data_IF_248392394858
#
_entry.id   IF_248392394858
#
_cell.length_a   1.000
_cell.length_b   1.000
_cell.length_c   1.000
_cell.angle_alpha   90.00
_cell.angle_beta   90.00
_cell.angle_gamma   90.00
#
_symmetry.space_group_name_H-M   'P 1'
#
loop_
_entity.id
_entity.type
_entity.pdbx_description
1 polymer ?
#
# COMPACT_ATOMS: atom_id res chain seq x y z
N UNK A 1 3.41 -59.96 58.67
CA UNK A 1 2.52 -60.09 57.41
C UNK A 1 2.34 -58.69 56.72
N UNK A 2 3.08 -58.44 55.59
CA UNK A 2 3.19 -56.91 54.79
C UNK A 2 2.94 -56.88 53.57
N UNK A 3 1.80 -56.49 53.39
CA UNK A 3 1.64 -56.29 52.00
C UNK A 3 1.83 -54.98 51.56
N UNK A 4 2.92 -54.91 50.73
CA UNK A 4 3.02 -53.82 50.29
C UNK A 4 2.27 -53.79 48.86
N UNK A 5 1.31 -52.55 49.17
CA UNK A 5 0.71 -52.31 47.84
C UNK A 5 1.58 -51.00 46.68
N UNK A 6 2.10 -50.89 45.81
CA UNK A 6 2.75 -50.35 44.79
C UNK A 6 1.74 -49.55 44.27
N UNK A 7 1.44 -48.02 44.47
CA UNK A 7 0.32 -47.62 43.69
C UNK A 7 1.32 -46.15 42.44
N UNK A 8 1.38 -46.99 41.34
CA UNK A 8 1.68 -47.13 39.94
C UNK A 8 1.00 -45.44 39.50
N UNK A 9 2.05 -44.71 39.88
CA UNK A 9 1.15 -43.05 39.46
C UNK A 9 1.45 -43.19 38.19
N UNK A 10 0.70 -43.68 37.06
CA UNK A 10 0.75 -42.83 35.66
C UNK A 10 0.55 -41.65 35.58
N UNK A 11 1.54 -40.75 35.12
CA UNK A 11 1.64 -39.59 35.24
C UNK A 11 0.72 -39.18 33.52
N UNK A 12 -0.19 -38.93 33.04
CA UNK A 12 -0.77 -38.59 31.62
C UNK A 12 -0.28 -37.28 31.60
N UNK A 13 0.78 -37.03 30.91
CA UNK A 13 1.17 -36.11 30.49
C UNK A 13 0.50 -35.38 29.15
N UNK A 14 -0.63 -34.93 29.43
CA UNK A 14 -1.40 -33.84 28.49
C UNK A 14 -0.75 -32.86 27.38
N UNK A 15 -0.58 -33.28 27.14
CA UNK A 15 0.31 -32.55 25.72
C UNK A 15 -0.34 -31.58 25.09
N UNK A 16 -0.59 -30.30 25.91
CA UNK A 16 -1.83 -29.40 25.24
C UNK A 16 -0.77 -28.84 24.26
N UNK A 17 -0.88 -29.00 22.67
CA UNK A 17 -0.83 -28.21 21.63
C UNK A 17 -0.81 -27.18 21.85
N UNK A 18 -0.46 -26.35 22.30
CA UNK A 18 -0.78 -24.76 21.96
C UNK A 18 -0.81 -24.60 20.50
N UNK A 19 -1.73 -24.67 19.45
CA UNK A 19 -1.49 -24.15 18.28
C UNK A 19 -1.46 -22.46 18.20
N UNK A 20 -0.35 -22.37 17.94
CA UNK A 20 0.23 -21.04 18.02
C UNK A 20 -0.50 -20.69 16.19
N UNK A 21 -1.85 -20.27 16.71
CA UNK A 21 -2.12 -19.15 14.94
C UNK A 21 -1.46 -18.37 15.08
N UNK A 22 0.01 -18.63 14.09
CA UNK A 22 0.96 -16.92 13.45
C UNK A 22 -0.04 -16.79 12.65
N UNK A 23 -1.18 -15.67 13.15
CA UNK A 23 -1.60 -14.56 12.62
C UNK A 23 -0.10 -14.26 11.90
N UNK A 24 -0.42 -14.13 10.26
CA UNK A 24 0.50 -13.16 9.39
C UNK A 24 0.34 -11.99 10.11
N UNK A 25 1.15 -11.30 10.57
CA UNK A 25 0.82 -9.65 10.50
C UNK A 25 1.61 -9.43 9.44
N UNK A 26 0.66 -8.47 9.50
CA UNK A 26 1.29 -7.74 7.99
C UNK A 26 2.47 -7.03 8.34
N UNK A 27 3.66 -6.82 6.46
CA UNK A 27 4.95 -7.08 6.94
C UNK A 27 5.40 -5.51 7.40
N UNK A 28 4.43 -4.46 6.81
CA UNK A 28 3.89 -3.07 6.92
C UNK A 28 2.84 -2.13 6.39
N UNK A 29 2.67 -1.06 6.54
CA UNK A 29 1.56 -0.55 6.47
C UNK A 29 2.05 0.57 5.31
N UNK A 30 0.62 1.06 4.42
CA UNK A 30 0.97 1.92 3.19
C UNK A 30 0.02 2.92 3.50
N UNK A 31 -0.26 4.44 3.30
CA UNK A 31 -0.93 5.14 3.22
C UNK A 31 -1.02 5.89 1.80
N UNK A 32 -2.67 5.56 1.30
CA UNK A 32 -2.46 6.01 -0.13
C UNK A 32 -3.52 6.98 -0.13
N UNK A 33 -3.09 8.38 -0.73
CA UNK A 33 -4.31 9.37 -0.83
C UNK A 33 -4.36 8.53 -2.32
N UNK A 34 -6.00 8.58 -2.49
CA UNK A 34 -6.38 8.15 -3.74
C UNK A 34 -7.27 8.70 -4.63
N UNK A 35 -7.48 9.31 -5.73
CA UNK A 35 -8.28 10.75 -6.30
C UNK A 35 -8.39 10.18 -7.58
N UNK A 36 -9.08 8.91 -7.41
CA UNK A 36 -10.43 8.45 -8.49
C UNK A 36 -11.37 7.83 -7.34
N UNK A 37 -12.53 7.10 -8.09
CA UNK A 37 -13.61 6.34 -7.46
C UNK A 37 -13.50 5.34 -6.24
N UNK A 38 -14.30 5.67 -5.05
CA UNK A 38 -14.00 5.06 -4.17
C UNK A 38 -13.82 3.19 -4.35
N UNK A 39 -14.42 2.34 -5.46
CA UNK A 39 -14.54 1.17 -5.52
C UNK A 39 -13.34 0.45 -5.73
N UNK A 40 -12.54 1.62 -6.92
CA UNK A 40 -11.32 1.83 -7.13
C UNK A 40 -10.10 1.55 -6.54
N UNK A 41 -10.25 2.60 -5.50
CA UNK A 41 -9.23 2.57 -4.60
C UNK A 41 -9.20 1.40 -3.48
N UNK A 42 -10.73 1.24 -3.08
CA UNK A 42 -10.77 0.02 -2.27
C UNK A 42 -10.00 -1.12 -3.21
N UNK A 43 -10.53 -1.81 -4.26
CA UNK A 43 -9.67 -2.96 -4.78
C UNK A 43 -8.13 -2.22 -5.31
N UNK A 44 -7.84 -1.33 -5.34
CA UNK A 44 -6.24 -1.75 -5.58
C UNK A 44 -5.64 -2.16 -4.47
N UNK A 45 -6.11 -1.06 -3.25
CA UNK A 45 -5.41 -1.02 -1.79
C UNK A 45 -5.17 -2.81 -1.55
N UNK A 46 -7.11 -3.37 -1.57
CA UNK A 46 -7.04 -4.82 -0.90
C UNK A 46 -6.12 -5.51 -1.85
N UNK A 47 -5.97 -5.38 -3.28
CA UNK A 47 -5.31 -6.17 -4.20
C UNK A 47 -4.12 -5.93 -3.73
N UNK A 48 -3.39 -5.14 -3.38
CA UNK A 48 -1.82 -4.81 -3.27
C UNK A 48 -1.56 -5.10 -1.79
N UNK A 49 -2.38 -5.38 -0.49
CA UNK A 49 -2.15 -5.64 0.21
C UNK A 49 -2.11 -7.44 0.49
N UNK A 50 -2.81 -7.84 -0.06
CA UNK A 50 -3.04 -9.16 -0.17
C UNK A 50 -1.59 -10.00 -1.54
N UNK A 51 -1.36 -8.90 -2.14
CA UNK A 51 -0.41 -9.91 -2.78
C UNK A 51 1.18 -9.38 -1.84
N UNK A 52 1.31 -8.38 -1.39
CA UNK A 52 2.60 -8.19 -0.65
C UNK A 52 2.45 -8.09 0.59
N UNK A 53 1.71 -8.95 1.57
CA UNK A 53 1.30 -8.76 3.06
C UNK A 53 1.69 -7.58 3.86
N UNK A 54 0.77 -6.23 3.35
CA UNK A 54 0.87 -4.83 3.65
C UNK A 54 -0.44 -4.52 4.18
N UNK A 55 -0.22 -3.55 4.88
CA UNK A 55 -1.43 -2.99 5.50
C UNK A 55 -1.43 -1.56 4.98
N UNK A 56 -2.02 -1.77 3.69
CA UNK A 56 -2.47 -0.50 2.90
C UNK A 56 -4.17 -0.61 2.92
N UNK A 57 -3.89 1.40 3.46
CA UNK A 57 -5.12 1.86 3.86
C UNK A 57 -5.12 2.94 2.68
N UNK A 58 -6.44 3.33 2.19
CA UNK A 58 -6.76 4.69 1.24
C UNK A 58 -7.77 6.00 2.26
N UNK A 59 -6.86 6.98 1.86
CA UNK A 59 -7.80 8.01 2.18
C UNK A 59 -8.40 8.44 0.70
N UNK A 60 -9.57 8.65 0.37
CA UNK A 60 -10.11 9.26 -1.02
C UNK A 60 -10.20 10.78 -1.16
N UNK A 61 -9.55 11.36 -1.85
CA UNK A 61 -10.05 12.87 -2.16
C UNK A 61 -9.93 13.36 -3.55
N UNK A 62 -10.47 14.53 -4.06
CA UNK A 62 -10.13 15.19 -5.36
C UNK A 62 -8.66 15.65 -5.49
N UNK A 63 -8.14 15.11 -6.90
CA UNK A 63 -6.82 15.52 -6.79
C UNK A 63 -6.59 16.74 -6.25
N UNK A 64 -6.94 18.26 -6.43
CA UNK A 64 -6.89 19.31 -5.60
C UNK A 64 -6.87 19.55 -4.48
N UNK A 65 -7.57 18.48 -3.66
CA UNK A 65 -7.31 18.51 -2.34
C UNK A 65 -6.61 17.79 -1.70
N UNK A 66 -6.20 16.47 -2.17
CA UNK A 66 -4.68 16.17 -2.12
C UNK A 66 -3.50 17.13 -2.18
N UNK A 67 -3.68 17.27 -3.16
CA UNK A 67 -2.65 18.20 -2.97
C UNK A 67 -2.04 19.50 -2.37
N UNK A 68 -3.69 19.93 -1.85
CA UNK A 68 -3.60 21.23 -0.71
C UNK A 68 -2.92 19.81 0.71
N UNK A 69 -3.40 18.82 1.03
CA UNK A 69 -2.94 17.95 2.02
C UNK A 69 -1.40 17.80 2.05
N UNK A 70 -0.87 17.52 0.93
CA UNK A 70 0.64 17.55 0.51
C UNK A 70 0.96 18.49 1.17
N UNK A 71 1.35 19.46 0.57
CA UNK A 71 1.48 20.84 0.86
C UNK A 71 1.64 21.24 1.85
N UNK A 72 0.47 21.27 2.93
CA UNK A 72 0.31 20.99 4.22
C UNK A 72 1.29 20.85 5.35
N UNK A 73 1.06 19.04 4.86
CA UNK A 73 1.80 17.84 5.39
C UNK A 73 3.65 17.61 4.86
N UNK A 74 3.99 18.95 4.19
CA UNK A 74 5.77 18.87 4.15
C UNK A 74 6.37 18.07 5.03
N UNK A 75 6.43 19.13 5.98
CA UNK A 75 7.74 18.78 7.29
C UNK A 75 7.18 17.28 8.01
N UNK A 76 5.63 16.90 7.75
CA UNK A 76 5.43 15.65 8.40
C UNK A 76 4.34 14.59 7.41
N UNK A 77 4.97 14.48 6.55
CA UNK A 77 4.19 13.47 5.53
C UNK A 77 3.23 12.36 5.80
N UNK A 78 1.88 12.37 5.44
CA UNK A 78 0.98 11.47 6.13
C UNK A 78 0.50 10.23 5.23
N UNK A 79 1.10 10.26 3.63
CA UNK A 79 1.00 9.24 2.74
C UNK A 79 2.43 8.97 1.83
N UNK A 80 2.36 7.58 1.92
CA UNK A 80 3.30 6.91 1.30
C UNK A 80 3.30 7.09 -0.65
N UNK A 81 2.33 6.73 -1.07
CA UNK A 81 1.46 7.03 -2.35
C UNK A 81 0.48 7.51 -2.52
N UNK A 82 0.91 8.12 -4.11
CA UNK A 82 -0.94 9.48 -4.12
C UNK A 82 -0.86 8.37 -5.60
N UNK A 83 -2.47 7.72 -5.47
CA UNK A 83 -2.76 7.31 -6.79
C UNK A 83 -4.35 7.50 -7.13
N UNK A 84 -3.90 7.89 -8.75
CA UNK A 84 -4.74 8.88 -9.82
C UNK A 84 -5.15 9.86 -9.49
N UNK A 85 -5.99 10.21 -10.30
CA UNK A 85 -6.58 11.76 -10.66
C UNK A 85 -5.47 12.53 -12.18
N UNK A 86 -5.99 13.62 -11.99
CA UNK A 86 -4.93 14.31 -13.12
C UNK A 86 -3.98 14.50 -13.27
N UNK A 87 -3.09 14.66 -14.01
CA UNK A 87 -1.58 14.46 -13.73
C UNK A 87 -0.99 16.22 -13.80
N UNK A 88 -1.74 17.27 -14.02
CA UNK A 88 -1.24 18.40 -13.74
C UNK A 88 -0.96 18.82 -11.96
N UNK A 89 -1.82 18.63 -11.02
CA UNK A 89 -1.09 18.59 -9.81
C UNK A 89 -0.46 17.58 -9.40
N UNK A 90 0.00 16.56 -9.85
CA UNK A 90 0.82 15.59 -9.41
C UNK A 90 2.22 16.43 -9.82
N UNK A 91 2.50 17.08 -11.05
CA UNK A 91 3.15 17.86 -11.86
C UNK A 91 3.53 18.84 -10.73
N UNK A 92 2.70 19.59 -10.36
CA UNK A 92 2.92 20.38 -9.51
C UNK A 92 3.50 20.26 -7.93
N UNK A 93 2.94 18.83 -7.95
CA UNK A 93 3.40 18.48 -6.28
C UNK A 93 5.45 18.58 -6.52
N UNK A 94 5.56 17.81 -8.02
CA UNK A 94 6.89 17.27 -8.23
C UNK A 94 7.89 18.59 -8.08
N UNK A 95 7.11 19.80 -9.03
CA UNK A 95 7.97 21.05 -9.05
C UNK A 95 8.06 21.82 -7.59
N UNK A 96 6.85 21.46 -7.14
CA UNK A 96 7.60 21.90 -5.19
C UNK A 96 8.44 21.09 -4.33
N UNK A 97 9.26 19.80 -4.79
CA UNK A 97 9.82 18.86 -4.40
C UNK A 97 9.12 18.17 -3.57
N UNK A 98 7.47 17.91 -3.58
CA UNK A 98 6.69 16.83 -2.78
C UNK A 98 6.55 15.86 -2.74
N UNK A 99 7.35 15.17 -3.92
CA UNK A 99 7.25 13.95 -4.66
C UNK A 99 8.62 13.46 -4.27
N UNK A 100 9.10 11.97 -4.27
CA UNK A 100 10.47 11.65 -4.64
C UNK A 100 10.09 10.75 -5.82
N UNK A 101 11.42 10.63 -6.70
CA UNK A 101 11.40 10.43 -8.23
C UNK A 101 11.29 8.49 -8.31
N UNK A 102 10.67 7.86 -8.52
CA UNK A 102 10.76 6.34 -8.84
C UNK A 102 10.17 6.12 -10.12
N UNK A 103 11.37 5.44 -10.61
CA UNK A 103 11.02 4.33 -11.65
C UNK A 103 11.16 2.88 -11.23
N UNK A 104 9.73 2.64 -11.68
CA UNK A 104 8.95 1.43 -11.55
C UNK A 104 9.67 0.59 -12.69
N UNK A 105 10.17 -0.61 -12.18
CA UNK A 105 10.58 -1.94 -12.87
C UNK A 105 9.75 -2.16 -14.07
N UNK A 106 8.42 -1.70 -13.76
CA UNK A 106 7.29 -2.04 -14.76
C UNK A 106 7.14 -0.66 -16.02
N UNK A 107 7.90 0.22 -15.63
CA UNK A 107 7.51 1.23 -16.74
C UNK A 107 8.03 0.70 -18.13
N UNK A 108 9.05 -0.29 -18.25
CA UNK A 108 9.31 -0.96 -19.62
C UNK A 108 7.82 -1.03 -20.69
N UNK A 109 6.25 -1.98 -19.53
CA UNK A 109 5.22 -1.69 -20.23
C UNK A 109 4.27 -1.39 -20.60
N UNK A 110 4.76 0.50 -20.40
CA UNK A 110 3.88 1.43 -20.49
C UNK A 110 4.19 1.53 -21.99
N UNK A 111 3.06 2.08 -22.62
CA UNK A 111 3.39 3.05 -24.14
C UNK A 111 4.64 3.72 -24.33
N UNK A 112 5.15 3.84 -24.90
CA UNK A 112 6.54 4.52 -25.65
C UNK A 112 6.51 6.41 -25.35
N UNK A 113 5.46 6.62 -25.81
CA UNK A 113 5.15 8.23 -25.85
C UNK A 113 4.67 8.86 -24.24
N UNK A 114 4.45 7.99 -23.56
CA UNK A 114 3.86 8.15 -21.52
C UNK A 114 5.34 7.75 -21.12
N UNK A 115 6.15 7.04 -21.40
CA UNK A 115 7.31 6.85 -20.88
C UNK A 115 8.35 7.86 -21.27
N UNK A 116 8.62 8.22 -22.47
CA UNK A 116 9.28 9.59 -22.73
C UNK A 116 8.92 10.74 -22.02
N UNK A 117 7.27 10.91 -21.89
CA UNK A 117 6.69 11.80 -20.76
C UNK A 117 7.29 11.78 -19.33
N UNK A 118 7.36 10.56 -18.65
CA UNK A 118 7.90 10.98 -17.58
C UNK A 118 9.01 10.52 -17.35
N UNK A 119 10.19 9.96 -18.11
CA UNK A 119 11.74 10.81 -18.33
C UNK A 119 12.08 11.94 -18.30
N UNK A 120 11.17 12.68 -19.06
CA UNK A 120 11.67 13.98 -19.32
C UNK A 120 10.89 14.75 -18.10
N UNK A 121 10.34 14.39 -17.29
CA UNK A 121 9.63 14.49 -15.91
C UNK A 121 9.97 14.26 -14.52
N UNK A 122 11.55 13.52 -15.06
CA UNK A 122 12.49 13.33 -13.37
C UNK A 122 11.46 11.51 -12.85
N UNK A 123 10.49 11.41 -13.36
CA UNK A 123 9.86 10.34 -12.49
C UNK A 123 9.19 10.48 -11.51
N UNK A 124 8.65 11.35 -11.20
CA UNK A 124 8.13 11.55 -9.99
C UNK A 124 6.65 10.95 -10.14
N UNK A 125 6.01 11.39 -11.13
CA UNK A 125 4.53 10.51 -11.15
C UNK A 125 4.87 9.37 -12.66
N UNK A 126 3.53 8.50 -12.39
CA UNK A 126 3.28 7.59 -13.70
C UNK A 126 2.30 7.87 -14.20
N UNK A 127 1.85 7.28 -15.48
CA UNK A 127 0.76 7.65 -16.04
C UNK A 127 -0.01 5.92 -16.31
N UNK A 128 -1.10 5.70 -15.47
CA UNK A 128 -1.32 4.49 -15.95
C UNK A 128 -2.88 4.39 -16.13
N UNK A 129 -3.36 5.35 -16.92
CA UNK A 129 -4.78 5.28 -17.04
C UNK A 129 -4.72 6.91 -18.28
N UNK A 130 -5.48 6.83 -19.89
CA UNK A 130 -6.19 7.62 -20.16
C UNK A 130 -7.63 7.50 -19.71
N UNK A 131 -8.38 9.13 -20.07
CA UNK A 131 -10.19 9.02 -20.13
C UNK A 131 -10.12 10.25 -21.27
N UNK A 132 -10.60 9.25 -21.83
CA UNK A 132 -11.24 10.78 -23.02
C UNK A 132 -12.60 11.52 -22.00
N UNK A 133 -12.24 12.58 -22.58
CA UNK A 133 -13.01 13.81 -21.99
C UNK A 133 -13.93 13.95 -23.25
N UNK A 134 -15.60 13.00 -23.23
CA UNK A 134 -16.49 13.42 -24.02
C UNK A 134 -16.76 14.88 -24.29
N UNK A 135 -17.25 15.48 -25.64
CA UNK A 135 -17.54 16.85 -25.64
C UNK A 135 -18.76 16.30 -26.39
#
# INVERSE_FOLDING_TARGET
MSIKTTLKLTALSALTALAYTSHAQAEGKLTVYCSVQNVVCEKVTQAFSKKYNVDAQFVRNSTGVVLGKIKAEKENPQADFWFGGTIEPHLQAAELGLLESYRSPLQKDIMPQFKSLMEQRGNFTSVIYLMELGI
#
